data_IF_601283212185
#
_entry.id   IF_601283212185
#
_cell.length_a   1.000
_cell.length_b   1.000
_cell.length_c   1.000
_cell.angle_alpha   90.00
_cell.angle_beta   90.00
_cell.angle_gamma   90.00
#
_symmetry.space_group_name_H-M   'P 1'
#
loop_
_entity.id
_entity.type
_entity.pdbx_description
1 polymer ?
#
# COMPACT_ATOMS: atom_id res chain seq x y z
N UNK A 1 7.78 13.68 8.04
CA UNK A 1 8.57 14.86 7.80
C UNK A 1 8.71 15.76 9.11
N UNK A 2 9.78 16.50 8.51
CA UNK A 2 11.08 16.94 9.27
C UNK A 2 10.63 18.68 8.45
N UNK A 3 10.76 19.45 9.69
CA UNK A 3 10.32 21.39 9.19
C UNK A 3 11.18 21.55 10.57
N UNK A 4 12.32 23.41 9.67
CA UNK A 4 13.03 23.61 9.79
C UNK A 4 12.86 25.21 10.21
N UNK A 5 13.06 25.94 11.04
CA UNK A 5 12.77 27.04 10.71
C UNK A 5 14.29 27.99 10.65
N UNK A 6 14.55 28.15 9.12
CA UNK A 6 15.79 28.72 8.87
C UNK A 6 15.89 30.19 8.82
N UNK A 7 15.11 30.87 9.40
CA UNK A 7 14.67 32.63 9.43
C UNK A 7 15.23 32.96 10.57
N UNK A 8 15.37 33.94 10.77
CA UNK A 8 15.72 34.92 12.53
C UNK A 8 14.77 35.50 12.92
N UNK A 9 13.21 35.01 12.50
CA UNK A 9 12.20 35.04 13.96
C UNK A 9 11.81 33.97 14.20
N UNK A 10 11.12 33.86 15.05
CA UNK A 10 9.92 32.73 15.38
C UNK A 10 8.98 32.62 13.97
N UNK A 11 8.31 31.28 13.86
CA UNK A 11 7.14 31.29 12.62
C UNK A 11 6.47 30.22 13.65
N UNK A 12 5.08 30.75 13.22
CA UNK A 12 3.94 30.21 13.54
C UNK A 12 3.09 29.13 12.26
N UNK A 13 2.97 28.11 12.41
CA UNK A 13 2.62 27.41 10.99
C UNK A 13 1.38 26.71 11.29
N UNK A 14 0.54 26.22 10.31
CA UNK A 14 -0.47 25.07 10.51
C UNK A 14 0.06 24.04 9.07
N UNK A 15 0.43 22.82 9.27
CA UNK A 15 0.51 21.76 8.59
C UNK A 15 -0.68 21.18 8.66
N UNK A 16 -1.17 20.88 7.33
CA UNK A 16 -2.25 19.64 7.31
C UNK A 16 -2.01 18.54 6.27
N UNK A 17 -2.44 17.26 6.63
CA UNK A 17 -2.33 16.47 6.08
C UNK A 17 -3.20 16.09 5.13
N UNK A 18 -3.26 15.52 4.60
CA UNK A 18 -4.51 15.45 3.49
C UNK A 18 -4.49 13.46 2.67
N UNK A 19 -5.54 12.87 2.50
CA UNK A 19 -5.56 11.49 2.04
C UNK A 19 -7.16 11.37 1.90
N UNK A 20 -7.22 10.45 0.54
CA UNK A 20 -8.28 10.07 -0.05
C UNK A 20 -8.40 8.80 0.04
N UNK A 21 -9.70 8.29 1.15
CA UNK A 21 -9.20 6.66 0.98
C UNK A 21 -10.09 6.24 -0.08
N UNK A 22 -9.45 4.76 -0.28
CA UNK A 22 -9.70 3.82 -1.52
C UNK A 22 -9.53 2.45 -1.00
N UNK A 23 -10.74 2.28 -0.57
CA UNK A 23 -10.79 0.42 0.20
C UNK A 23 -12.06 -0.17 -0.96
N UNK A 24 -11.54 -1.09 -2.07
CA UNK A 24 -12.16 -0.81 -3.19
C UNK A 24 -12.52 -2.60 -2.72
N UNK A 25 -13.69 -3.37 -3.05
CA UNK A 25 -14.07 -4.70 -2.96
C UNK A 25 -14.31 -4.56 -5.07
N UNK A 26 -13.57 -5.52 -5.74
CA UNK A 26 -13.11 -4.20 -7.28
C UNK A 26 -14.27 -5.58 -7.92
N UNK A 27 -15.02 -6.18 -7.35
CA UNK A 27 -16.16 -7.17 -8.10
C UNK A 27 -17.69 -6.47 -7.98
N UNK A 28 -17.71 -6.06 -6.32
CA UNK A 28 -18.73 -5.57 -5.53
C UNK A 28 -19.02 -4.41 -6.19
N UNK A 29 -17.74 -3.28 -6.20
CA UNK A 29 -17.97 -1.82 -6.23
C UNK A 29 -18.25 -1.55 -8.32
N UNK A 30 -17.52 -2.66 -8.94
CA UNK A 30 -18.11 -2.38 -10.06
C UNK A 30 -19.75 -2.82 -10.24
N UNK A 31 -19.88 -3.75 -9.88
CA UNK A 31 -21.93 -4.09 -9.86
C UNK A 31 -22.15 -2.76 -9.37
N UNK A 32 -22.19 -2.28 -8.19
CA UNK A 32 -22.92 -1.37 -7.26
C UNK A 32 -22.05 -0.03 -7.23
N UNK A 33 -21.63 0.82 -8.49
CA UNK A 33 -20.82 2.16 -7.86
C UNK A 33 -21.45 2.70 -6.84
N UNK A 34 -22.61 2.82 -6.57
CA UNK A 34 -23.27 3.63 -5.56
C UNK A 34 -22.76 3.50 -4.30
N UNK A 35 -22.20 2.28 -4.03
CA UNK A 35 -21.78 1.56 -3.02
C UNK A 35 -20.00 2.83 -2.86
N UNK A 36 -19.54 2.57 -3.42
CA UNK A 36 -18.37 3.28 -3.94
C UNK A 36 -18.64 4.71 -2.90
N UNK A 37 -19.53 5.27 -3.03
CA UNK A 37 -19.44 6.95 -2.67
C UNK A 37 -20.62 6.76 -1.32
N UNK A 38 -20.95 6.06 -0.76
CA UNK A 38 -22.34 5.99 0.18
C UNK A 38 -21.62 4.99 1.59
N UNK A 39 -20.59 4.10 1.31
CA UNK A 39 -20.57 3.26 2.51
C UNK A 39 -19.53 3.51 3.02
N UNK A 40 -18.53 5.15 3.41
CA UNK A 40 -17.85 5.25 3.93
C UNK A 40 -18.03 5.55 5.36
N UNK A 41 -17.76 4.82 6.55
CA UNK A 41 -17.89 5.06 7.61
C UNK A 41 -16.68 5.67 8.59
N UNK A 42 -16.69 6.42 9.29
CA UNK A 42 -15.02 6.69 9.87
C UNK A 42 -15.14 7.04 11.24
N UNK A 43 -14.27 6.55 12.04
CA UNK A 43 -14.27 6.78 13.23
C UNK A 43 -12.62 7.67 13.68
N UNK A 44 -13.06 8.21 14.43
CA UNK A 44 -11.62 9.16 14.90
C UNK A 44 -11.46 9.38 16.14
N UNK A 45 -10.27 9.18 17.00
CA UNK A 45 -9.53 8.95 17.90
C UNK A 45 -8.53 10.40 17.61
N UNK A 46 -8.92 11.71 18.36
CA UNK A 46 -8.25 12.78 18.02
C UNK A 46 -6.87 12.89 19.15
N UNK A 47 -6.98 12.06 19.78
CA UNK A 47 -5.84 12.06 21.05
C UNK A 47 -5.72 10.62 21.52
N UNK A 48 -4.69 9.88 21.32
CA UNK A 48 -4.61 8.35 21.85
C UNK A 48 -2.99 8.39 21.86
N UNK A 49 -2.76 7.01 22.81
CA UNK A 49 -1.44 6.90 23.49
C UNK A 49 -1.71 5.71 22.97
N UNK A 50 -0.30 5.60 22.09
CA UNK A 50 0.08 4.12 21.82
C UNK A 50 1.52 4.05 22.14
N UNK A 51 2.16 2.94 23.21
CA UNK A 51 3.12 3.12 23.64
C UNK A 51 3.13 4.00 24.31
N UNK A 52 4.53 4.54 24.19
CA UNK A 52 5.09 6.11 24.80
C UNK A 52 4.70 7.41 24.07
N UNK A 53 4.15 7.08 23.10
CA UNK A 53 4.16 7.96 22.25
C UNK A 53 2.56 8.56 21.89
N UNK A 54 2.22 9.92 22.15
CA UNK A 54 0.91 10.47 21.95
C UNK A 54 0.92 10.84 20.12
N UNK A 55 -0.46 10.10 19.73
CA UNK A 55 -1.02 10.38 18.64
C UNK A 55 -2.19 10.86 18.11
N UNK A 56 -2.91 10.91 17.24
CA UNK A 56 -4.08 11.22 16.10
C UNK A 56 -4.82 10.06 15.59
N UNK A 57 -5.76 9.68 15.01
CA UNK A 57 -5.70 8.74 14.10
C UNK A 57 -7.41 8.09 13.84
N UNK A 58 -7.45 8.46 12.57
CA UNK A 58 -8.57 8.33 11.59
C UNK A 58 -8.80 6.95 10.99
N UNK A 59 -9.64 5.96 11.15
CA UNK A 59 -10.19 4.92 10.91
C UNK A 59 -11.07 4.96 9.15
N UNK A 60 -10.82 4.30 8.54
CA UNK A 60 -12.23 4.36 7.31
C UNK A 60 -12.97 2.57 7.28
N UNK A 61 -14.14 2.34 7.30
CA UNK A 61 -14.10 1.01 7.19
C UNK A 61 -15.32 1.22 6.13
N UNK A 62 -15.33 0.32 5.32
CA UNK A 62 -16.22 0.59 4.05
C UNK A 62 -17.30 -0.94 4.67
N UNK A 63 -18.47 -0.51 4.41
CA UNK A 63 -19.21 -1.58 4.82
C UNK A 63 -18.94 -2.92 5.73
N UNK A 64 -18.27 -2.13 6.69
CA UNK A 64 -17.84 -3.01 7.76
C UNK A 64 -18.45 -4.03 8.51
N UNK A 65 -20.22 -3.68 8.82
CA UNK A 65 -21.32 -4.75 9.68
C UNK A 65 -21.62 -5.13 8.89
N UNK A 66 -21.80 -5.76 7.36
CA UNK A 66 -22.24 -6.83 6.72
C UNK A 66 -21.16 -7.79 5.98
N UNK A 67 -20.46 -7.15 5.39
CA UNK A 67 -19.70 -8.48 4.70
C UNK A 67 -17.77 -8.00 4.68
N UNK A 68 -17.59 -6.65 5.46
CA UNK A 68 -16.15 -6.40 5.30
C UNK A 68 -15.67 -6.00 6.95
N UNK A 69 -14.38 -7.09 7.20
CA UNK A 69 -13.91 -6.75 8.20
C UNK A 69 -12.11 -6.24 8.59
N UNK A 70 -12.02 -5.37 7.06
CA UNK A 70 -11.31 -4.85 6.85
C UNK A 70 -11.04 -3.08 7.01
N UNK A 71 -9.93 -2.74 7.36
CA UNK A 71 -10.32 -0.81 7.53
C UNK A 71 -9.05 -0.21 6.84
N UNK A 72 -8.99 1.00 7.08
CA UNK A 72 -7.80 1.48 6.75
C UNK A 72 -7.55 2.72 7.79
N UNK A 73 -6.31 2.65 8.37
CA UNK A 73 -5.97 3.93 9.22
C UNK A 73 -5.23 4.85 8.61
N UNK A 74 -5.53 6.33 9.16
CA UNK A 74 -4.22 7.51 8.71
C UNK A 74 -3.97 8.07 10.27
N UNK A 75 -2.89 8.28 10.30
CA UNK A 75 -2.26 8.54 11.39
C UNK A 75 -1.11 9.67 11.96
N UNK A 76 -0.44 10.08 12.88
CA UNK A 76 -0.23 11.21 12.59
C UNK A 76 0.56 11.23 14.61
N UNK A 77 2.59 11.07 14.64
CA UNK A 77 2.45 11.04 15.87
C UNK A 77 2.48 12.12 16.71
N UNK A 78 1.59 13.05 16.72
CA UNK A 78 1.41 13.98 18.08
C UNK A 78 -0.11 14.20 17.87
N UNK A 79 -1.16 14.60 19.02
CA UNK A 79 -2.13 15.17 19.30
C UNK A 79 -2.17 16.37 18.02
N UNK A 80 -3.25 16.40 17.20
CA UNK A 80 -3.58 17.28 16.47
C UNK A 80 -4.55 18.29 16.93
N UNK A 81 -4.19 19.36 16.19
CA UNK A 81 -5.27 20.74 16.96
C UNK A 81 -6.65 20.33 16.21
N UNK A 82 -6.78 19.89 14.93
CA UNK A 82 -7.89 19.63 14.35
C UNK A 82 -7.76 18.27 13.17
N UNK A 83 -9.08 17.89 12.89
CA UNK A 83 -9.16 17.19 11.72
C UNK A 83 -10.26 17.34 10.87
N UNK A 84 -10.27 16.47 9.74
CA UNK A 84 -11.62 16.85 9.15
C UNK A 84 -11.45 14.90 8.28
N UNK A 85 -12.51 14.61 8.25
CA UNK A 85 -13.18 13.50 7.81
C UNK A 85 -14.03 13.43 5.88
N UNK A 86 -14.89 14.70 6.37
CA UNK A 86 -15.64 15.19 5.22
C UNK A 86 -14.53 15.96 3.72
N UNK A 87 -14.43 15.07 2.84
CA UNK A 87 -13.58 15.73 1.67
C UNK A 87 -14.48 17.75 1.52
N UNK A 88 -15.73 17.38 1.27
CA UNK A 88 -16.12 19.37 1.19
C UNK A 88 -16.41 19.78 2.25
N UNK A 89 -16.41 19.68 3.50
CA UNK A 89 -15.64 20.45 4.36
C UNK A 89 -14.24 20.87 4.53
N UNK A 90 -13.37 20.23 4.24
CA UNK A 90 -11.87 20.04 3.47
C UNK A 90 -11.64 20.69 2.85
N UNK A 91 -12.08 20.55 1.32
CA UNK A 91 -12.12 21.30 0.25
C UNK A 91 -12.55 22.67 -0.09
N UNK A 92 -13.99 22.29 0.25
CA UNK A 92 -15.18 22.99 0.06
C UNK A 92 -15.99 22.69 -1.27
N UNK A 93 -17.24 22.81 -1.28
CA UNK A 93 -17.39 22.50 -2.29
C UNK A 93 -17.55 22.62 -4.23
N UNK A 94 -17.20 23.55 -4.11
CA UNK A 94 -16.77 24.28 -5.31
C UNK A 94 -14.70 24.34 -5.32
N UNK A 95 -14.14 23.68 -4.57
CA UNK A 95 -12.61 23.97 -4.16
C UNK A 95 -11.69 22.66 -5.16
N UNK A 96 -10.54 23.11 -5.01
CA UNK A 96 -9.43 21.96 -5.27
C UNK A 96 -8.40 21.31 -4.57
N UNK A 97 -7.83 20.46 -4.50
CA UNK A 97 -6.49 20.15 -3.46
C UNK A 97 -5.32 20.96 -3.80
N UNK A 98 -5.59 21.82 -4.73
CA UNK A 98 -4.50 22.80 -4.49
C UNK A 98 -4.94 24.27 -3.89
N UNK A 99 -5.88 24.43 -3.07
CA UNK A 99 -6.56 25.41 -2.55
C UNK A 99 -7.64 24.85 -1.67
N UNK A 100 -7.43 24.11 -0.73
CA UNK A 100 -8.78 23.55 0.11
C UNK A 100 -9.04 24.68 0.90
N UNK A 101 -10.03 24.82 1.16
CA UNK A 101 -10.47 26.05 2.11
C UNK A 101 -10.09 26.16 3.54
N UNK A 102 -10.05 24.40 3.93
CA UNK A 102 -9.42 24.22 5.66
C UNK A 102 -8.22 25.30 5.54
N UNK A 103 -7.32 24.96 4.65
CA UNK A 103 -6.30 25.06 4.49
C UNK A 103 -5.87 27.13 4.34
N UNK A 104 -6.74 27.17 3.40
CA UNK A 104 -7.30 28.87 3.36
C UNK A 104 -7.96 29.11 4.53
N UNK A 105 -8.24 29.18 5.21
CA UNK A 105 -8.98 29.58 6.36
C UNK A 105 -8.52 29.71 7.45
N UNK A 106 -7.13 28.77 7.43
CA UNK A 106 -6.54 28.51 8.36
C UNK A 106 -7.07 27.55 9.80
N UNK A 107 -8.34 26.78 9.28
CA UNK A 107 -9.09 26.07 10.34
C UNK A 107 -9.10 24.66 9.79
N UNK A 108 -9.63 23.51 11.05
CA UNK A 108 -9.79 22.49 10.81
C UNK A 108 -11.37 22.35 11.02
N UNK A 109 -12.66 22.02 10.69
CA UNK A 109 -13.74 21.78 11.29
C UNK A 109 -14.50 20.57 12.19
N UNK A 110 -13.37 19.79 12.24
CA UNK A 110 -13.83 18.54 12.64
C UNK A 110 -14.69 17.76 13.08
N UNK A 111 -15.05 17.48 11.27
CA UNK A 111 -16.07 17.10 10.39
C UNK A 111 -16.12 15.75 10.59
N UNK A 112 -16.96 14.96 10.65
CA UNK A 112 -17.32 13.39 10.37
C UNK A 112 -17.59 13.33 9.21
N UNK A 113 -17.10 12.17 8.30
CA UNK A 113 -17.78 11.99 6.96
C UNK A 113 -19.08 11.49 7.46
N UNK A 114 -19.87 11.51 7.07
CA UNK A 114 -21.62 10.37 6.77
C UNK A 114 -21.89 10.05 5.38
N UNK A 115 -20.75 9.07 4.80
CA UNK A 115 -21.13 7.93 3.82
C UNK A 115 -20.49 8.29 2.80
N UNK A 116 -20.24 9.82 2.27
CA UNK A 116 -19.76 10.39 1.18
C UNK A 116 -18.55 10.68 0.84
N UNK A 117 -17.68 10.20 0.43
CA UNK A 117 -16.16 10.50 -0.32
C UNK A 117 -14.85 11.37 1.57
N UNK A 118 -15.09 10.17 2.07
CA UNK A 118 -14.36 10.05 3.32
C UNK A 118 -13.27 10.52 3.01
N UNK A 119 -12.13 11.86 3.65
CA UNK A 119 -11.05 11.79 3.59
C UNK A 119 -10.15 11.68 5.13
N UNK A 120 -9.08 11.62 5.33
CA UNK A 120 -8.30 11.73 6.60
C UNK A 120 -7.14 13.09 6.52
N UNK A 121 -7.98 13.97 6.72
CA UNK A 121 -6.70 15.14 7.08
C UNK A 121 -6.58 15.58 8.80
N UNK A 122 -5.30 15.43 9.21
CA UNK A 122 -5.01 16.28 10.73
C UNK A 122 -4.66 17.91 10.39
N UNK A 123 -4.75 18.82 11.23
CA UNK A 123 -4.20 20.09 11.18
C UNK A 123 -2.97 19.91 12.81
N UNK A 124 -1.99 20.52 12.41
CA UNK A 124 -0.51 20.65 13.25
C UNK A 124 -0.53 22.20 13.58
N UNK A 125 -0.45 22.48 14.24
CA UNK A 125 -0.01 24.11 14.55
C UNK A 125 1.47 24.09 15.47
N UNK A 126 2.32 24.68 14.60
CA UNK A 126 3.61 24.35 15.13
C UNK A 126 4.05 25.60 15.24
N UNK A 127 5.06 25.83 16.51
CA UNK A 127 5.65 27.31 16.82
C UNK A 127 7.23 26.88 16.53
N UNK A 128 8.33 27.46 15.73
CA UNK A 128 9.69 27.24 15.68
C UNK A 128 10.60 28.60 15.89
N UNK A 129 11.28 28.38 16.72
CA UNK A 129 12.20 29.68 17.20
C UNK A 129 12.98 29.30 15.61
N UNK A 130 13.78 30.28 15.73
CA UNK A 130 15.29 30.37 15.11
C UNK A 130 15.97 29.29 14.90
N UNK A 131 16.49 28.54 13.87
CA UNK A 131 16.67 27.10 13.81
C UNK A 131 16.17 26.53 14.51
N UNK A 132 15.41 26.15 14.99
CA UNK A 132 14.27 25.19 15.19
C UNK A 132 13.55 23.74 14.92
N UNK A 133 14.03 23.33 14.94
CA UNK A 133 13.29 21.65 14.22
C UNK A 133 11.95 20.89 14.25
N UNK A 134 11.46 20.43 13.96
CA UNK A 134 10.44 19.40 14.29
C UNK A 134 10.19 18.48 13.17
N UNK A 135 10.11 17.28 13.82
CA UNK A 135 9.88 16.09 13.02
C UNK A 135 8.46 15.40 13.84
N UNK A 136 7.32 14.88 12.32
CA UNK A 136 6.08 14.26 12.45
C UNK A 136 6.23 12.94 11.77
N UNK A 137 5.44 11.95 12.19
CA UNK A 137 5.65 10.92 11.30
C UNK A 137 4.20 10.49 10.84
N UNK A 138 3.81 10.63 9.63
CA UNK A 138 2.29 10.19 9.04
C UNK A 138 2.04 8.46 8.50
N UNK A 139 1.87 8.11 9.01
CA UNK A 139 1.50 6.76 8.70
C UNK A 139 -0.05 6.67 8.23
N UNK A 140 -0.02 5.79 6.85
CA UNK A 140 -1.22 5.22 6.36
C UNK A 140 -1.24 3.77 6.55
N UNK A 141 -1.67 2.81 6.85
CA UNK A 141 -2.13 1.39 7.14
C UNK A 141 -3.68 1.11 6.78
N UNK A 142 -3.26 -0.75 6.63
CA UNK A 142 -4.17 -1.53 6.24
C UNK A 142 -4.48 -2.33 7.05
N UNK A 143 -5.81 -2.62 7.97
CA UNK A 143 -5.73 -3.28 8.96
C UNK A 143 -6.74 -4.49 8.92
N UNK A 144 -7.06 -5.91 9.39
CA UNK A 144 -7.89 -6.74 8.90
C UNK A 144 -8.56 -7.34 10.05
N UNK A 145 -9.88 -7.21 10.67
CA UNK A 145 -9.82 -7.94 11.81
C UNK A 145 -10.31 -9.50 11.57
N UNK A 146 -9.99 -10.53 12.63
CA UNK A 146 -11.02 -11.48 12.40
C UNK A 146 -12.62 -11.46 12.17
N UNK A 147 -13.30 -12.41 11.81
CA UNK A 147 -14.80 -12.47 11.39
C UNK A 147 -15.38 -12.20 13.09
N UNK A 148 -14.68 -12.81 13.79
CA UNK A 148 -15.15 -13.38 15.08
C UNK A 148 -15.05 -11.76 16.34
N UNK A 149 -14.09 -11.20 15.52
CA UNK A 149 -13.44 -9.73 16.30
C UNK A 149 -13.54 -8.60 16.16
N UNK A 150 -14.16 -8.46 14.95
CA UNK A 150 -14.34 -7.23 14.52
C UNK A 150 -14.78 -5.70 15.26
N UNK A 151 -15.61 -6.48 16.73
CA UNK A 151 -16.12 -5.17 16.86
C UNK A 151 -15.22 -4.73 18.94
N UNK A 152 -14.71 -4.14 19.11
CA UNK A 152 -14.68 -3.35 20.21
C UNK A 152 -16.06 -3.82 21.11
N UNK A 153 -16.94 -3.31 20.82
CA UNK A 153 -18.15 -2.62 21.55
C UNK A 153 -19.22 -1.97 19.94
N UNK A 154 -20.27 -1.93 20.51
CA UNK A 154 -21.72 -2.08 19.44
C UNK A 154 -21.14 -0.84 18.70
N UNK A 155 -20.82 -1.10 17.32
CA UNK A 155 -20.49 -0.09 16.00
C UNK A 155 -19.00 0.64 15.93
N UNK A 156 -18.36 -0.14 17.28
CA UNK A 156 -16.66 0.35 16.76
C UNK A 156 -15.97 -0.64 16.96
N UNK A 157 -15.16 -0.31 15.86
CA UNK A 157 -14.09 -1.22 15.18
C UNK A 157 -13.30 -2.03 16.34
N UNK A 158 -12.93 -3.13 16.25
CA UNK A 158 -11.47 -3.45 17.29
C UNK A 158 -10.17 -2.72 16.15
N UNK A 159 -9.48 -1.57 16.85
CA UNK A 159 -8.45 -1.38 16.72
C UNK A 159 -6.86 -2.16 17.23
N UNK A 160 -6.77 -2.71 17.69
CA UNK A 160 -6.03 -3.57 17.81
C UNK A 160 -5.09 -3.89 16.84
N UNK A 161 -5.19 -4.41 16.05
CA UNK A 161 -4.48 -4.54 14.77
C UNK A 161 -3.68 -3.24 14.34
N UNK A 162 -4.44 -2.09 14.53
CA UNK A 162 -3.88 -0.53 14.22
C UNK A 162 -2.94 -0.51 14.94
N UNK A 163 -3.54 -0.25 16.28
CA UNK A 163 -2.02 -0.08 17.14
C UNK A 163 -1.00 -0.73 16.87
N UNK A 164 -0.89 -2.38 17.16
CA UNK A 164 0.09 -2.84 16.87
C UNK A 164 1.03 -2.33 15.24
N UNK A 165 0.12 -2.13 14.32
CA UNK A 165 0.88 -1.28 13.13
C UNK A 165 1.23 0.03 13.68
N UNK A 166 0.69 0.92 14.24
CA UNK A 166 1.14 2.35 14.44
C UNK A 166 2.34 2.41 15.45
N UNK A 167 2.44 1.36 16.46
CA UNK A 167 3.58 1.28 17.46
C UNK A 167 4.87 1.11 16.60
N UNK A 168 4.49 0.19 15.09
CA UNK A 168 5.96 -0.20 15.06
C UNK A 168 6.83 1.33 14.26
N UNK A 169 5.85 2.41 13.52
CA UNK A 169 6.31 3.68 13.72
C UNK A 169 6.10 4.83 14.05
N UNK A 170 5.54 4.82 14.94
CA UNK A 170 5.30 6.00 15.30
C UNK A 170 6.20 6.96 16.11
N UNK A 171 7.38 6.64 15.75
CA UNK A 171 8.25 7.84 16.43
C UNK A 171 9.55 8.39 15.15
N UNK A 172 10.19 9.75 15.12
CA UNK A 172 10.96 9.49 13.92
C UNK A 172 12.02 8.29 14.13
N UNK A 173 12.19 7.74 15.55
CA UNK A 173 13.58 6.83 15.51
C UNK A 173 13.32 5.53 15.05
N UNK A 174 12.01 5.33 15.25
CA UNK A 174 11.30 3.98 14.29
C UNK A 174 11.60 3.57 13.09
N UNK A 175 10.87 5.08 12.88
CA UNK A 175 10.69 5.57 11.21
C UNK A 175 12.08 5.24 10.78
N UNK A 176 12.97 5.79 11.01
CA UNK A 176 14.31 5.87 10.48
C UNK A 176 14.91 4.42 10.39
N UNK A 177 14.57 3.42 11.77
CA UNK A 177 15.16 2.04 11.75
C UNK A 177 14.69 1.47 10.56
N UNK A 178 13.18 1.39 10.53
CA UNK A 178 12.83 1.23 9.13
C UNK A 178 13.19 1.74 7.71
N UNK A 179 13.53 2.65 7.56
CA UNK A 179 13.72 3.14 6.16
C UNK A 179 15.72 2.58 5.92
N UNK A 180 15.84 2.32 7.23
CA UNK A 180 17.56 1.34 6.99
C UNK A 180 17.21 0.43 6.85
N UNK A 181 16.49 -0.72 7.36
CA UNK A 181 16.26 -1.56 7.27
C UNK A 181 15.91 -2.14 5.41
N UNK A 182 14.61 -1.54 5.26
CA UNK A 182 14.43 -0.96 3.57
C UNK A 182 15.38 -1.03 2.66
N UNK A 183 16.27 0.06 3.36
CA UNK A 183 17.56 0.54 2.08
C UNK A 183 18.67 -0.66 2.47
N UNK A 184 18.97 -1.21 3.53
CA UNK A 184 19.90 -2.64 3.58
C UNK A 184 19.15 -3.56 3.04
N UNK A 185 17.53 -4.19 2.76
CA UNK A 185 17.30 -4.90 1.75
C UNK A 185 17.27 -4.95 0.83
N UNK A 186 16.86 -3.34 0.29
CA UNK A 186 17.17 -3.08 -1.59
C UNK A 186 18.84 -3.53 -1.90
N UNK A 187 19.77 -2.67 -1.07
CA UNK A 187 21.16 -2.87 -1.07
C UNK A 187 21.47 -4.38 -1.68
N UNK A 188 21.05 -5.46 -0.81
CA UNK A 188 21.55 -6.63 -0.89
C UNK A 188 20.99 -7.02 -2.00
N UNK A 189 19.66 -7.26 -2.18
CA UNK A 189 19.15 -7.63 -3.02
C UNK A 189 19.60 -7.30 -4.60
N UNK A 190 19.46 -6.23 -5.01
CA UNK A 190 20.75 -5.39 -6.23
C UNK A 190 22.14 -5.94 -6.39
N UNK A 191 22.70 -6.20 -4.97
CA UNK A 191 24.35 -6.62 -5.04
C UNK A 191 24.16 -8.16 -5.81
N UNK A 192 23.40 -8.05 -6.20
CA UNK A 192 23.68 -9.81 -6.57
C UNK A 192 23.65 -9.98 -8.21
N UNK A 193 23.90 -8.57 -8.67
CA UNK A 193 24.30 -8.58 -9.91
C UNK A 193 24.93 -7.03 -10.03
N UNK A 194 26.19 -7.04 -10.43
CA UNK A 194 26.66 -5.71 -10.98
C UNK A 194 27.51 -5.19 -11.91
N UNK A 195 27.32 -4.49 -12.87
CA UNK A 195 27.70 -3.85 -13.87
C UNK A 195 28.56 -2.78 -13.86
N UNK A 196 30.19 -2.72 -13.96
CA UNK A 196 30.70 -1.34 -13.46
C UNK A 196 31.46 -1.11 -14.91
N UNK A 197 31.13 0.31 -15.39
CA UNK A 197 31.30 0.77 -16.73
C UNK A 197 31.90 1.99 -16.51
N UNK A 198 32.13 3.17 -17.47
CA UNK A 198 32.40 3.76 -17.94
C UNK A 198 31.10 5.40 -17.88
N UNK A 199 30.22 4.66 -18.64
CA UNK A 199 28.72 4.85 -18.66
C UNK A 199 27.66 4.73 -17.25
N UNK A 200 27.72 5.38 -16.77
CA UNK A 200 27.12 5.21 -15.03
C UNK A 200 25.34 5.43 -15.50
N UNK A 201 25.07 5.78 -17.20
CA UNK A 201 23.65 5.38 -17.12
C UNK A 201 23.10 4.24 -17.75
N UNK A 202 23.93 3.49 -18.38
CA UNK A 202 23.82 1.74 -18.49
C UNK A 202 23.78 0.99 -16.82
N UNK A 203 25.38 1.87 -16.00
CA UNK A 203 24.98 1.01 -14.62
C UNK A 203 23.67 1.34 -14.06
N UNK A 204 23.15 2.39 -14.10
CA UNK A 204 21.93 2.71 -13.31
C UNK A 204 20.71 1.66 -14.09
N UNK A 205 20.89 1.82 -15.12
CA UNK A 205 19.65 0.99 -15.43
C UNK A 205 19.68 -0.45 -15.62
N UNK A 206 21.35 -1.15 -15.07
CA UNK A 206 21.29 -2.67 -15.70
C UNK A 206 20.99 -2.64 -13.77
N UNK A 207 21.81 -2.23 -13.06
CA UNK A 207 22.21 -2.67 -11.19
C UNK A 207 20.72 -1.69 -10.39
N UNK A 208 20.08 -1.05 -11.02
CA UNK A 208 18.76 -0.77 -9.83
C UNK A 208 17.51 -1.27 -10.97
N UNK A 209 17.54 -0.56 -12.50
CA UNK A 209 15.97 -0.34 -12.90
C UNK A 209 15.63 -1.65 -13.24
N UNK A 210 16.50 -2.40 -14.13
CA UNK A 210 16.21 -3.69 -14.37
C UNK A 210 15.33 -4.40 -13.20
N UNK A 211 16.82 -4.67 -12.29
CA UNK A 211 16.35 -5.64 -10.99
C UNK A 211 15.04 -4.97 -10.41
N UNK A 212 15.17 -3.69 -10.50
CA UNK A 212 13.94 -3.11 -9.93
C UNK A 212 12.43 -3.84 -10.40
N UNK A 213 12.56 -3.61 -11.71
CA UNK A 213 11.46 -3.91 -12.41
C UNK A 213 10.97 -5.56 -12.84
N UNK A 214 12.03 -6.32 -12.90
CA UNK A 214 11.74 -7.72 -12.29
C UNK A 214 10.99 -7.82 -11.05
N UNK A 215 11.91 -7.49 -9.91
CA UNK A 215 11.06 -7.59 -8.85
C UNK A 215 9.62 -6.82 -8.68
N UNK A 216 9.16 -5.61 -9.24
CA UNK A 216 7.68 -4.94 -9.25
C UNK A 216 6.91 -6.32 -10.12
N UNK A 217 7.48 -6.77 -11.36
CA UNK A 217 7.12 -7.74 -12.10
C UNK A 217 6.56 -8.93 -11.11
N UNK A 218 7.45 -9.48 -10.55
CA UNK A 218 7.08 -10.86 -9.63
C UNK A 218 6.10 -10.49 -8.46
N UNK A 219 5.83 -9.45 -7.79
CA UNK A 219 5.05 -8.94 -7.15
C UNK A 219 3.45 -8.34 -7.51
N UNK A 220 3.81 -7.93 -8.84
CA UNK A 220 2.54 -7.28 -8.95
C UNK A 220 2.07 -8.40 -10.09
N UNK A 221 3.04 -9.91 -10.41
CA UNK A 221 2.39 -10.64 -11.17
C UNK A 221 1.64 -9.84 -12.72
N UNK A 222 2.39 -8.50 -13.33
CA UNK A 222 2.21 -8.30 -14.46
C UNK A 222 -0.02 -7.62 -14.10
N UNK A 223 -0.05 -7.77 -13.40
CA UNK A 223 -1.41 -6.73 -12.20
C UNK A 223 -1.68 -5.56 -12.40
N UNK A 224 -1.35 -4.85 -13.21
CA UNK A 224 -0.68 -3.24 -12.49
C UNK A 224 -1.95 -2.25 -12.17
N UNK A 225 -2.90 -2.78 -12.66
CA UNK A 225 -4.04 -2.06 -11.89
C UNK A 225 -5.62 -2.37 -12.52
N UNK A 226 -6.66 -2.78 -11.88
CA UNK A 226 -7.84 -3.23 -11.99
C UNK A 226 -8.47 -2.54 -13.99
N UNK A 227 -8.04 -1.26 -13.94
CA UNK A 227 -8.34 -0.55 -15.48
C UNK A 227 -7.69 -1.22 -16.39
N UNK A 228 -6.37 -2.10 -15.99
CA UNK A 228 -5.56 -2.99 -17.25
C UNK A 228 -6.05 -4.29 -17.69
N UNK A 229 -6.35 -4.83 -16.43
CA UNK A 229 -6.47 -6.42 -16.37
C UNK A 229 -7.73 -7.03 -15.74
N UNK A 230 -8.53 -5.95 -15.44
CA UNK A 230 -9.96 -6.48 -14.76
C UNK A 230 -10.29 -6.96 -13.79
N UNK A 231 -11.01 -7.40 -13.00
CA UNK A 231 -11.05 -8.33 -11.79
C UNK A 231 -10.70 -9.86 -12.10
N UNK A 232 -10.47 -10.27 -11.06
CA UNK A 232 -10.07 -11.64 -11.23
C UNK A 232 -8.98 -12.45 -12.31
N UNK A 233 -8.11 -11.67 -13.22
CA UNK A 233 -7.96 -12.13 -13.91
C UNK A 233 -6.29 -12.47 -13.77
N UNK A 234 -6.33 -13.96 -14.08
CA UNK A 234 -4.56 -14.16 -14.29
C UNK A 234 -3.58 -14.02 -14.83
N UNK A 235 -2.66 -14.35 -14.71
CA UNK A 235 -0.93 -14.03 -15.60
C UNK A 235 -1.24 -15.55 -16.43
N UNK A 236 -0.58 -15.42 -17.55
CA UNK A 236 -0.31 -16.46 -18.25
C UNK A 236 0.53 -17.38 -18.02
N UNK A 237 0.42 -18.75 -17.84
CA UNK A 237 1.23 -19.86 -17.51
C UNK A 237 2.72 -19.57 -18.06
N UNK A 238 2.74 -19.43 -19.56
CA UNK A 238 3.84 -18.94 -19.96
C UNK A 238 4.22 -17.29 -19.77
N UNK A 239 3.98 -16.53 -19.73
CA UNK A 239 4.58 -15.27 -19.21
C UNK A 239 5.03 -15.46 -17.63
N UNK A 240 3.81 -16.67 -16.25
CA UNK A 240 4.96 -16.74 -15.16
C UNK A 240 6.20 -17.30 -14.92
N UNK A 241 5.72 -18.36 -16.35
CA UNK A 241 7.71 -18.86 -16.49
C UNK A 241 8.72 -18.22 -17.06
N UNK A 242 8.31 -17.24 -18.22
CA UNK A 242 8.99 -16.16 -18.50
C UNK A 242 9.95 -15.27 -17.58
N UNK A 243 9.01 -14.58 -16.52
CA UNK A 243 9.03 -13.67 -15.67
C UNK A 243 10.12 -14.67 -14.74
N UNK A 244 10.24 -15.57 -14.53
CA UNK A 244 11.01 -16.51 -13.84
C UNK A 244 12.67 -16.59 -13.73
N UNK A 245 12.54 -16.09 -15.23
CA UNK A 245 14.08 -15.70 -15.66
C UNK A 245 14.86 -14.35 -15.27
N UNK A 246 13.94 -13.24 -15.21
CA UNK A 246 14.44 -11.93 -14.61
C UNK A 246 14.67 -12.28 -13.17
N UNK A 247 14.10 -13.10 -12.49
CA UNK A 247 14.16 -13.05 -10.70
C UNK A 247 14.85 -14.15 -10.13
N UNK A 248 15.29 -15.40 -10.80
CA UNK A 248 15.87 -16.55 -10.26
C UNK A 248 16.71 -16.28 -9.55
N UNK A 249 17.85 -14.89 -9.55
CA UNK A 249 19.30 -14.89 -9.40
C UNK A 249 19.13 -13.54 -8.52
N UNK A 250 17.75 -13.37 -8.03
CA UNK A 250 17.88 -12.13 -7.36
C UNK A 250 17.04 -12.54 -5.73
N UNK A 251 15.84 -13.80 -6.17
CA UNK A 251 15.20 -14.08 -4.93
C UNK A 251 15.13 -15.64 -4.94
N UNK A 252 16.03 -16.77 -4.98
CA UNK A 252 15.91 -17.95 -5.51
C UNK A 252 14.99 -18.52 -4.63
N UNK A 253 14.32 -18.86 -3.70
CA UNK A 253 13.66 -19.27 -2.81
C UNK A 253 12.27 -19.11 -3.09
N UNK A 254 11.86 -17.51 -3.26
CA UNK A 254 10.64 -17.11 -3.74
C UNK A 254 10.27 -18.00 -5.27
N UNK A 255 11.73 -17.67 -5.78
CA UNK A 255 11.43 -18.69 -7.34
C UNK A 255 11.00 -20.12 -7.56
N UNK A 256 12.02 -20.48 -6.67
CA UNK A 256 10.88 -21.85 -6.09
C UNK A 256 9.63 -22.44 -5.81
N UNK A 257 9.50 -21.33 -5.31
CA UNK A 257 8.22 -21.42 -4.36
C UNK A 257 6.90 -21.17 -6.09
N UNK A 258 7.67 -19.89 -6.73
CA UNK A 258 6.81 -20.12 -7.84
C UNK A 258 6.80 -21.16 -9.06
N UNK A 259 7.59 -21.59 -8.58
CA UNK A 259 7.72 -22.92 -9.96
C UNK A 259 6.98 -24.27 -9.32
N UNK A 260 6.94 -23.98 -8.43
CA UNK A 260 5.82 -25.30 -7.79
C UNK A 260 4.51 -24.82 -7.67
N UNK A 261 4.16 -23.60 -7.63
CA UNK A 261 2.74 -23.65 -7.45
C UNK A 261 2.42 -23.39 -9.19
N UNK A 262 2.92 -22.62 -9.73
CA UNK A 262 2.97 -22.79 -11.29
C UNK A 262 2.52 -24.64 -11.85
N UNK A 263 3.37 -25.57 -11.68
CA UNK A 263 3.72 -26.78 -11.17
C UNK A 263 2.20 -27.67 -11.50
N UNK A 264 2.15 -26.89 -10.12
CA UNK A 264 0.75 -27.82 -9.70
C UNK A 264 -0.78 -27.69 -10.57
N UNK A 265 -0.35 -26.45 -11.37
CA UNK A 265 -1.45 -26.29 -12.50
C UNK A 265 -1.43 -26.88 -13.20
N UNK A 266 -0.78 -27.72 -13.55
CA UNK A 266 -0.39 -28.87 -15.03
C UNK A 266 -1.22 -29.72 -14.56
N UNK A 267 -2.05 -30.50 -15.65
CA UNK A 267 -2.69 -31.87 -15.94
C UNK A 267 -1.56 -32.80 -15.48
N UNK A 268 -2.56 -33.81 -15.99
CA UNK A 268 -1.62 -35.11 -15.33
C UNK A 268 -1.14 -35.94 -17.08
N UNK A 269 -1.32 -35.04 -18.00
CA UNK A 269 -0.73 -35.48 -19.22
C UNK A 269 0.52 -34.50 -19.91
N UNK A 270 0.53 -33.34 -18.37
CA UNK A 270 1.63 -32.39 -19.25
C UNK A 270 1.21 -31.14 -19.58
N UNK A 271 0.01 -30.93 -20.31
CA UNK A 271 -0.82 -29.50 -20.25
C UNK A 271 -0.97 -29.03 -19.07
N UNK A 272 -1.72 -27.76 -19.28
CA UNK A 272 -1.79 -27.21 -18.70
C UNK A 272 -2.78 -26.05 -18.72
N UNK A 273 -3.58 -25.16 -17.44
CA UNK A 273 -4.21 -23.74 -18.31
C UNK A 273 -3.54 -22.67 -18.95
N UNK A 274 -4.05 -22.22 -20.08
CA UNK A 274 -3.34 -20.92 -20.24
C UNK A 274 -3.15 -19.90 -19.19
N UNK A 275 -4.01 -20.00 -18.26
CA UNK A 275 -3.88 -18.75 -17.01
C UNK A 275 -3.72 -19.43 -15.91
N UNK A 276 -2.83 -18.98 -15.04
CA UNK A 276 -2.34 -19.32 -13.48
C UNK A 276 -2.93 -18.04 -12.67
N UNK A 277 -4.07 -18.00 -11.50
CA UNK A 277 -4.09 -17.24 -10.55
C UNK A 277 -3.22 -17.07 -9.35
N UNK A 278 -2.07 -16.00 -9.28
CA UNK A 278 -0.84 -16.08 -8.31
C UNK A 278 -1.22 -16.00 -7.06
N UNK A 279 -2.94 -15.50 -6.64
CA UNK A 279 -3.43 -15.16 -5.27
C UNK A 279 -4.11 -16.56 -5.01
N UNK A 280 -4.83 -17.24 -5.63
CA UNK A 280 -5.93 -18.45 -5.16
C UNK A 280 -4.41 -19.79 -5.86
N UNK A 281 -3.41 -19.01 -6.16
CA UNK A 281 -2.31 -20.45 -6.89
C UNK A 281 -3.33 -21.73 -8.01
N UNK A 282 -3.98 -21.16 -7.97
CA UNK A 282 -5.21 -22.22 -9.14
C UNK A 282 -4.89 -21.89 -10.43
N UNK A 283 -4.88 -22.60 -11.49
CA UNK A 283 -5.58 -22.67 -12.85
C UNK A 283 -6.85 -22.04 -13.24
N UNK A 284 -6.88 -20.87 -14.52
CA UNK A 284 -8.16 -20.60 -14.87
C UNK A 284 -8.51 -21.02 -16.11
N UNK A 285 -9.63 -22.00 -15.59
CA UNK A 285 -10.42 -22.95 -17.02
C UNK A 285 -11.09 -21.68 -17.62
N UNK A 286 -11.37 -20.76 -17.32
CA UNK A 286 -12.50 -19.78 -18.41
C UNK A 286 -11.41 -19.17 -19.67
N UNK A 287 -10.04 -19.38 -19.66
CA UNK A 287 -9.72 -18.76 -21.03
C UNK A 287 -8.61 -20.05 -21.86
N UNK A 288 -9.18 -21.03 -21.56
CA UNK A 288 -9.11 -22.87 -21.62
C UNK A 288 -7.38 -23.05 -21.41
N UNK A 289 -7.18 -24.08 -22.32
CA UNK A 289 -5.80 -24.94 -22.38
C UNK A 289 -5.34 -25.51 -23.42
N UNK A 290 -4.30 -26.02 -23.29
CA UNK A 290 -3.82 -26.78 -24.37
C UNK A 290 -2.86 -26.17 -25.30
N UNK A 291 -2.42 -24.86 -24.83
CA UNK A 291 -1.00 -24.11 -25.68
C UNK A 291 0.03 -24.96 -25.50
N UNK A 292 0.45 -25.32 -26.64
CA UNK A 292 1.47 -26.20 -27.12
C UNK A 292 3.15 -25.74 -26.34
N UNK A 293 3.69 -24.81 -26.37
CA UNK A 293 4.42 -23.87 -25.74
C UNK A 293 4.36 -23.90 -24.18
N UNK A 294 3.02 -23.68 -23.58
CA UNK A 294 3.17 -23.33 -22.51
C UNK A 294 3.92 -24.15 -21.19
N UNK A 295 3.60 -25.25 -21.31
CA UNK A 295 4.59 -26.44 -20.49
C UNK A 295 6.31 -25.97 -20.63
N UNK A 296 6.63 -25.63 -21.78
CA UNK A 296 7.72 -25.65 -22.36
C UNK A 296 8.95 -24.31 -21.64
N UNK A 297 8.04 -23.64 -21.46
CA UNK A 297 8.34 -22.47 -20.83
C UNK A 297 8.70 -22.89 -19.44
N UNK A 298 8.06 -23.94 -18.36
CA UNK A 298 8.13 -24.09 -17.05
C UNK A 298 9.64 -24.65 -16.92
N UNK A 299 10.13 -25.67 -17.66
CA UNK A 299 10.82 -26.14 -17.62
C UNK A 299 12.08 -25.20 -18.36
N UNK A 300 12.26 -24.55 -18.59
CA UNK A 300 13.01 -23.53 -18.91
C UNK A 300 13.38 -22.45 -17.74
N UNK A 301 12.04 -22.00 -17.10
CA UNK A 301 12.25 -21.18 -16.08
C UNK A 301 12.75 -22.60 -14.94
N UNK A 302 12.65 -23.67 -14.81
CA UNK A 302 13.26 -24.30 -13.83
C UNK A 302 14.32 -24.89 -13.97
N UNK A 303 14.79 -25.13 -15.53
CA UNK A 303 16.41 -24.98 -15.97
C UNK A 303 17.79 -23.74 -15.85
N UNK A 304 16.26 -22.56 -15.59
CA UNK A 304 17.42 -21.60 -15.19
C UNK A 304 17.42 -21.62 -13.83
N UNK A 305 16.61 -21.73 -12.94
CA UNK A 305 17.19 -21.68 -11.32
C UNK A 305 17.76 -23.17 -11.21
N UNK A 306 18.00 -24.07 -11.59
CA UNK A 306 18.87 -25.35 -11.13
C UNK A 306 20.54 -24.69 -11.89
N UNK A 307 20.59 -23.98 -12.62
CA UNK A 307 21.87 -23.20 -13.36
C UNK A 307 22.24 -22.22 -11.96
N UNK A 308 21.53 -21.69 -11.32
CA UNK A 308 22.02 -19.88 -10.73
C UNK A 308 22.01 -20.96 -8.81
#
# INVERSE_FOLDING_TARGET
LTIKNTGNSAKHLSVYSYIEFCLWNAVDDCNNFQRNFSTGEVEVQPEITIGDSDMSAIYHKTEYRERRNHYAVHAVSTAANGFDTSRESFIGTYGSPAMPKAVKEGTSYNSIASGWSPVGSFRIDINLEPGEEKEYVFIIGYAENPDDKKWESFGIINKEPAYALLEKYNTPAKFDTALAALKDYWTHLLSSYIVDTEDKKLCRMVNIWNQYQCMVTFNMSRSASYYESGTGRGMGFRDSCQDLLGFVHLIPDSARQRILDIAATQFEDGSAYHQYQPLTKKGNSDIGSGFNDDPLWLIAGTAAYLKE
#
